data_IF_018816105767
#
_entry.id   IF_018816105767
#
_cell.length_a   1.000
_cell.length_b   1.000
_cell.length_c   1.000
_cell.angle_alpha   90.00
_cell.angle_beta   90.00
_cell.angle_gamma   90.00
#
_symmetry.space_group_name_H-M   'P 1'
#
loop_
_entity.id
_entity.type
_entity.pdbx_description
1 polymer ?
#
# COMPACT_ATOMS: atom_id res chain seq x y z
N UNK A 1 4.38 -29.10 4.32
CA UNK A 1 3.43 -28.62 4.46
C UNK A 1 3.21 -26.96 3.73
N UNK A 2 2.39 -27.61 2.52
CA UNK A 2 2.33 -26.56 1.51
C UNK A 2 1.59 -24.81 1.97
N UNK A 3 2.64 -23.81 2.20
CA UNK A 3 2.38 -22.59 2.19
C UNK A 3 1.33 -22.33 1.17
N UNK A 4 -0.07 -22.37 1.17
CA UNK A 4 -1.42 -22.04 0.24
C UNK A 4 -0.75 -20.40 0.42
N UNK A 5 -0.30 -20.07 -0.85
CA UNK A 5 -0.08 -18.86 -1.43
C UNK A 5 -1.69 -18.60 -1.41
N UNK A 6 -2.28 -17.74 -0.86
CA UNK A 6 -3.76 -17.49 -0.77
C UNK A 6 -3.44 -15.80 -2.12
N UNK A 7 -4.19 -16.28 -3.16
CA UNK A 7 -4.50 -15.49 -3.82
C UNK A 7 -4.89 -14.08 -3.67
N UNK A 8 -4.26 -13.17 -2.97
CA UNK A 8 -4.89 -11.86 -2.31
C UNK A 8 -5.59 -11.41 -3.43
N UNK A 9 -7.07 -11.25 -3.68
CA UNK A 9 -7.34 -10.55 -4.75
C UNK A 9 -6.96 -9.19 -4.71
N UNK A 10 -7.30 -7.98 -5.50
CA UNK A 10 -7.42 -6.79 -5.63
C UNK A 10 -7.67 -5.96 -4.62
N UNK A 11 -9.28 -6.71 -4.52
CA UNK A 11 -9.96 -6.07 -3.19
C UNK A 11 -9.31 -6.21 -1.52
N UNK A 12 -8.69 -7.02 -1.25
CA UNK A 12 -8.24 -7.63 -0.60
C UNK A 12 -6.66 -6.75 0.07
N UNK A 13 -6.03 -6.99 -1.35
CA UNK A 13 -4.46 -5.84 -1.45
C UNK A 13 -5.40 -4.68 -1.32
N UNK A 14 -6.12 -3.73 -1.55
CA UNK A 14 -6.36 -2.46 -1.38
C UNK A 14 -6.57 -2.21 -0.26
N UNK A 15 -7.51 -2.99 0.65
CA UNK A 15 -7.60 -3.15 2.25
C UNK A 15 -6.65 -3.45 2.94
N UNK A 16 -5.63 -4.33 2.62
CA UNK A 16 -4.49 -4.41 2.73
C UNK A 16 -3.15 -2.88 3.07
N UNK A 17 -3.16 -2.18 2.02
CA UNK A 17 -2.87 -0.84 1.97
C UNK A 17 -3.37 0.16 2.60
N UNK A 18 -4.59 0.51 2.33
CA UNK A 18 -5.15 0.93 3.42
C UNK A 18 -5.14 0.75 5.00
N UNK A 19 -4.92 -0.42 5.42
CA UNK A 19 -4.62 -0.76 6.93
C UNK A 19 -3.12 -0.18 6.96
N UNK A 20 -2.09 -0.35 6.13
CA UNK A 20 -0.81 -0.37 6.47
C UNK A 20 -0.73 1.31 6.30
N UNK A 21 -1.54 1.66 5.53
CA UNK A 21 -1.19 3.42 5.26
C UNK A 21 -1.89 3.98 6.67
N UNK A 22 -3.27 3.49 7.40
CA UNK A 22 -3.64 3.83 8.75
C UNK A 22 -2.46 3.63 9.89
N UNK A 23 -1.54 2.44 9.52
CA UNK A 23 -0.73 2.33 10.86
C UNK A 23 0.46 2.78 11.20
N UNK A 24 1.00 3.74 9.14
CA UNK A 24 2.03 4.44 9.16
C UNK A 24 2.09 5.37 9.23
N UNK A 25 0.31 6.26 10.02
CA UNK A 25 -0.17 7.32 9.56
C UNK A 25 1.05 8.64 10.13
N UNK A 26 1.53 8.11 11.49
CA UNK A 26 2.54 8.97 11.88
C UNK A 26 3.81 9.60 11.23
N UNK A 27 4.23 8.71 10.38
CA UNK A 27 5.21 8.61 9.42
C UNK A 27 5.06 8.96 8.56
N UNK A 28 3.85 8.41 7.94
CA UNK A 28 3.50 9.69 6.54
C UNK A 28 2.80 11.28 6.69
N UNK A 29 2.80 11.65 8.14
CA UNK A 29 2.74 13.31 8.41
C UNK A 29 4.08 13.68 8.16
N UNK A 30 5.58 12.73 8.16
CA UNK A 30 6.69 13.57 8.42
C UNK A 30 7.17 13.98 6.81
N UNK A 31 6.19 13.27 6.18
CA UNK A 31 6.04 13.37 4.59
C UNK A 31 5.15 14.70 4.35
N UNK A 32 5.62 15.46 2.58
CA UNK A 32 4.76 16.44 2.39
C UNK A 32 3.48 16.02 1.86
N UNK A 33 3.54 15.07 1.22
CA UNK A 33 1.99 13.57 0.70
C UNK A 33 2.65 12.94 0.71
N UNK A 34 1.24 11.61 0.76
CA UNK A 34 1.28 10.55 0.66
C UNK A 34 1.78 9.60 -0.54
N UNK A 35 1.59 10.21 -1.82
CA UNK A 35 2.60 9.97 -2.65
C UNK A 35 3.84 10.04 -2.40
N UNK A 36 4.68 11.03 -2.18
CA UNK A 36 6.18 10.85 -1.59
C UNK A 36 6.63 10.00 -0.73
N UNK A 37 5.54 9.61 0.22
CA UNK A 37 5.68 8.19 1.05
C UNK A 37 5.94 6.88 0.44
N UNK A 38 4.77 6.79 -0.15
CA UNK A 38 4.78 5.52 -0.86
C UNK A 38 5.49 5.08 -2.00
N UNK A 39 6.07 6.29 -2.35
CA UNK A 39 7.03 6.18 -3.62
C UNK A 39 8.66 5.63 -2.88
N UNK A 40 8.43 6.24 -1.92
CA UNK A 40 9.69 5.87 -0.59
C UNK A 40 9.46 4.63 0.06
N UNK A 41 8.48 4.17 0.22
CA UNK A 41 7.99 3.10 0.99
C UNK A 41 8.39 1.79 -0.10
N UNK A 42 7.58 1.91 -1.30
CA UNK A 42 8.07 1.35 -2.72
C UNK A 42 9.50 1.16 -2.89
N UNK A 43 10.51 2.11 -2.95
CA UNK A 43 11.37 1.82 -3.37
C UNK A 43 12.32 1.33 -1.87
N UNK A 44 11.92 1.09 -0.54
CA UNK A 44 12.38 0.76 0.84
C UNK A 44 11.55 -0.13 0.49
N UNK A 45 10.85 -1.08 -0.38
CA UNK A 45 10.47 -2.46 0.19
C UNK A 45 9.39 -2.75 0.97
N UNK A 46 9.34 -1.58 1.73
CA UNK A 46 7.80 -1.72 2.95
C UNK A 46 6.98 -2.07 3.04
N UNK A 47 6.44 -2.31 1.75
CA UNK A 47 5.02 -2.73 1.86
C UNK A 47 5.07 -4.16 1.43
N UNK A 48 4.64 -4.93 2.71
CA UNK A 48 4.50 -6.76 2.28
C UNK A 48 3.09 -6.99 2.40
N UNK A 49 2.49 -7.20 1.52
CA UNK A 49 1.07 -8.20 1.93
C UNK A 49 1.05 -8.59 2.84
N UNK A 50 0.42 -8.98 3.84
CA UNK A 50 0.14 -10.27 4.92
C UNK A 50 -0.45 -11.23 4.04
N UNK A 51 0.08 -12.48 4.35
CA UNK A 51 0.00 -13.82 3.37
C UNK A 51 1.14 -13.86 2.26
N UNK A 52 1.91 -12.99 2.10
CA UNK A 52 2.66 -13.07 0.66
C UNK A 52 4.12 -12.80 1.26
N UNK A 53 5.34 -13.84 0.59
CA UNK A 53 6.40 -13.90 0.87
C UNK A 53 7.43 -12.81 0.27
N UNK A 54 6.65 -12.64 -0.63
CA UNK A 54 7.08 -11.49 -1.99
C UNK A 54 6.12 -10.98 -2.65
N UNK A 55 6.18 -9.42 -2.85
CA UNK A 55 5.02 -8.73 -3.57
C UNK A 55 5.39 -9.06 -5.04
N UNK A 56 4.16 -10.12 -5.37
CA UNK A 56 3.57 -10.88 -6.96
C UNK A 56 3.47 -9.21 -7.66
N UNK A 57 4.25 -9.13 -8.44
CA UNK A 57 4.07 -8.72 -9.41
C UNK A 57 2.69 -7.89 -10.09
N UNK A 58 1.37 -8.18 -9.85
CA UNK A 58 0.23 -7.74 -10.40
C UNK A 58 0.41 -6.67 -9.35
N UNK A 59 0.64 -6.93 -7.62
CA UNK A 59 0.05 -5.86 -6.83
C UNK A 59 1.25 -4.53 -7.24
N UNK A 60 2.44 -4.61 -8.20
CA UNK A 60 2.71 -3.58 -8.70
C UNK A 60 2.04 -2.47 -9.48
N UNK A 61 1.18 -3.25 -10.20
CA UNK A 61 0.04 -2.68 -10.66
C UNK A 61 -1.26 -2.05 -10.11
N UNK A 62 -1.38 -2.85 -9.12
CA UNK A 62 -2.63 -1.63 -8.47
C UNK A 62 -2.01 -0.46 -8.03
N UNK A 63 -0.84 -0.81 -7.23
CA UNK A 63 -0.28 0.31 -6.90
C UNK A 63 0.13 1.43 -7.80
N UNK A 64 0.16 1.00 -8.94
CA UNK A 64 0.71 1.60 -10.58
C UNK A 64 -0.40 2.68 -10.87
N UNK A 65 -1.65 1.88 -10.39
CA UNK A 65 -2.68 2.84 -11.28
C UNK A 65 -3.64 3.18 -10.02
N UNK A 66 -3.34 3.56 -8.79
CA UNK A 66 -3.23 4.99 -7.82
C UNK A 66 -2.41 6.41 -8.32
N UNK A 67 -3.36 7.29 -9.25
CA UNK A 67 -3.21 8.35 -9.58
C UNK A 67 -2.57 9.71 -8.25
N UNK A 68 -2.03 10.17 -8.21
CA UNK A 68 -1.86 11.31 -7.57
C UNK A 68 -3.22 11.98 -7.04
N UNK A 69 -4.30 11.73 -7.83
CA UNK A 69 -5.35 12.05 -7.41
C UNK A 69 -6.43 10.95 -6.47
N UNK A 70 -5.88 9.89 -6.77
CA UNK A 70 -6.30 8.54 -5.40
C UNK A 70 -5.62 8.53 -4.17
N UNK A 71 -4.16 9.32 -4.16
CA UNK A 71 -3.46 9.61 -3.01
C UNK A 71 -3.92 10.32 -2.22
N UNK A 72 -4.41 12.10 -2.60
CA UNK A 72 -5.34 12.90 -2.26
C UNK A 72 -6.49 12.25 -1.58
N UNK A 73 -7.46 11.41 -2.63
CA UNK A 73 -8.57 11.05 -2.11
C UNK A 73 -8.41 9.69 -0.79
N UNK A 74 -7.44 9.15 -0.69
CA UNK A 74 -6.36 8.18 0.34
C UNK A 74 -6.61 8.87 1.42
N UNK A 75 -5.49 9.83 1.40
CA UNK A 75 -5.08 11.01 2.98
C UNK A 75 -6.39 11.77 3.32
N UNK A 76 -7.52 12.03 2.33
CA UNK A 76 -8.76 12.91 3.19
C UNK A 76 -9.78 12.02 3.24
N UNK A 77 -9.61 10.40 2.72
CA UNK A 77 -10.42 9.90 3.94
C UNK A 77 -10.07 8.82 5.22
N UNK A 78 -8.48 8.87 5.21
CA UNK A 78 -7.65 8.93 5.99
C UNK A 78 -7.81 10.01 7.00
N UNK A 79 -8.48 11.02 6.60
CA UNK A 79 -7.51 12.27 7.78
C UNK A 79 -6.30 12.06 7.79
N UNK A 80 -5.59 12.30 7.11
CA UNK A 80 -4.16 12.17 6.37
C UNK A 80 -3.74 13.89 5.91
#
# INVERSE_FOLDING_TARGET
>A
MFTATKVVNDYELLQQFKSFLVDHKQQITAYPDLQTYVENARSSFLFTPIGTEKIPAHYNHVLKQLTSDDYKQLAKRLSL
#
